data_IF_091683365498
#
_entry.id   IF_091683365498
#
_cell.length_a   1.000
_cell.length_b   1.000
_cell.length_c   1.000
_cell.angle_alpha   90.00
_cell.angle_beta   90.00
_cell.angle_gamma   90.00
#
_symmetry.space_group_name_H-M   'P 1'
#
loop_
_entity.id
_entity.type
_entity.pdbx_description
1 polymer ?
#
# COMPACT_ATOMS: atom_id res chain seq x y z
N UNK A 1 3.19 16.20 1.78
CA UNK A 1 1.91 15.90 2.59
C UNK A 1 2.44 15.08 3.50
N UNK A 2 2.62 15.18 4.93
CA UNK A 2 3.07 14.34 6.06
C UNK A 2 1.50 13.14 6.62
N UNK A 3 1.22 12.47 5.97
CA UNK A 3 0.47 11.42 6.74
C UNK A 3 0.94 11.01 7.98
N UNK A 4 0.95 11.66 8.85
CA UNK A 4 1.11 11.05 10.56
C UNK A 4 -0.16 10.80 11.57
N UNK A 5 -0.94 10.18 11.31
CA UNK A 5 -1.97 10.08 12.04
C UNK A 5 -2.10 8.87 12.64
N UNK A 6 -1.40 8.75 14.37
CA UNK A 6 -1.29 7.81 15.08
C UNK A 6 -2.72 7.70 15.87
N UNK A 7 -3.53 8.00 15.46
CA UNK A 7 -5.18 8.02 16.65
C UNK A 7 -5.57 6.46 15.61
N UNK A 8 -5.96 5.74 16.67
CA UNK A 8 -6.98 4.45 16.49
C UNK A 8 -5.92 3.24 15.90
N UNK A 9 -4.55 3.11 16.53
CA UNK A 9 -3.55 2.50 16.02
C UNK A 9 -4.09 0.54 17.14
N UNK A 10 -4.15 -0.17 16.91
CA UNK A 10 -3.81 -1.34 17.46
C UNK A 10 -2.50 -1.73 17.79
N UNK A 11 -2.55 -2.21 19.85
CA UNK A 11 -1.07 -2.62 20.41
C UNK A 11 0.07 -3.00 19.60
N UNK A 12 -1.20 -4.14 18.23
CA UNK A 12 0.15 -4.43 17.11
C UNK A 12 0.97 -3.84 16.37
N UNK A 13 0.32 -3.02 16.40
CA UNK A 13 0.32 -2.04 15.18
C UNK A 13 1.34 -0.36 15.23
N UNK A 14 1.48 -0.29 16.85
CA UNK A 14 2.50 0.53 16.96
C UNK A 14 3.49 -0.06 17.67
N UNK A 15 3.35 -1.53 17.81
CA UNK A 15 4.83 -2.21 18.29
C UNK A 15 5.46 -2.78 16.62
N UNK A 16 4.67 -2.62 15.87
CA UNK A 16 5.76 -2.86 14.16
C UNK A 16 6.24 -1.75 13.94
N UNK A 17 5.55 0.00 14.03
CA UNK A 17 5.95 0.79 13.90
C UNK A 17 7.32 1.23 14.63
N UNK A 18 7.37 0.95 15.47
CA UNK A 18 8.33 1.39 16.41
C UNK A 18 9.36 0.28 16.22
N UNK A 19 9.78 -0.75 15.36
CA UNK A 19 10.26 -1.86 15.08
C UNK A 19 10.76 -0.95 13.85
N UNK A 20 9.61 -0.61 12.89
CA UNK A 20 9.96 -0.33 11.64
C UNK A 20 10.10 1.53 11.40
N UNK A 21 10.75 2.03 11.32
CA UNK A 21 10.61 3.86 11.40
C UNK A 21 10.28 4.31 9.77
N UNK A 22 10.92 3.15 9.03
CA UNK A 22 10.39 3.11 7.50
C UNK A 22 9.20 2.85 7.27
N UNK A 23 8.26 2.40 8.12
CA UNK A 23 7.13 2.33 7.53
C UNK A 23 5.92 3.65 8.16
N UNK A 24 5.57 3.77 6.84
CA UNK A 24 4.00 4.96 6.92
C UNK A 24 2.56 3.89 7.04
N UNK A 25 1.90 4.75 8.12
CA UNK A 25 0.24 4.84 8.63
C UNK A 25 -0.21 5.57 7.95
N UNK A 26 -1.12 5.05 6.96
CA UNK A 26 -2.02 5.95 6.33
C UNK A 26 -3.62 4.97 6.65
N UNK A 27 -4.75 6.19 7.11
CA UNK A 27 -6.28 5.75 7.17
C UNK A 27 -6.81 6.00 6.51
N UNK A 28 -8.29 5.44 6.29
CA UNK A 28 -9.47 6.42 5.20
C UNK A 28 -8.91 6.32 4.10
N UNK A 29 -8.19 6.07 3.60
CA UNK A 29 -7.36 6.14 2.27
C UNK A 29 -8.62 5.64 1.23
N UNK A 30 -9.06 6.75 0.20
CA UNK A 30 -9.63 6.16 -1.11
C UNK A 30 -9.27 5.49 -2.25
N UNK A 31 -9.13 4.44 -2.76
CA UNK A 31 -8.62 3.62 -3.75
C UNK A 31 -9.10 4.80 -5.05
N UNK A 32 -8.74 4.90 -5.92
CA UNK A 32 -9.23 5.20 -7.73
C UNK A 32 -8.91 4.45 -8.43
N UNK A 33 -7.95 3.78 -8.74
CA UNK A 33 -7.84 2.16 -9.39
C UNK A 33 -7.12 0.85 -8.69
N UNK A 34 -7.31 -0.10 -8.63
CA UNK A 34 -7.33 -1.30 -8.93
C UNK A 34 -6.98 -2.54 -9.57
N UNK A 35 -5.63 -2.21 -10.18
CA UNK A 35 -4.81 -3.89 -10.96
C UNK A 35 -4.97 -4.59 -10.46
N UNK A 36 -5.08 -6.15 -10.72
CA UNK A 36 -4.58 -7.08 -10.39
C UNK A 36 -4.04 -7.76 -11.76
N UNK A 37 -2.75 -8.18 -11.69
CA UNK A 37 -1.59 -8.64 -12.44
C UNK A 37 -1.14 -9.92 -12.24
N UNK A 38 -1.25 -11.05 -13.01
CA UNK A 38 -0.41 -12.24 -12.81
C UNK A 38 1.23 -12.33 -12.84
N UNK A 39 2.35 -12.65 -11.89
CA UNK A 39 3.55 -12.65 -12.34
C UNK A 39 4.07 -13.80 -11.34
N UNK A 40 4.12 -14.70 -12.09
CA UNK A 40 4.71 -16.35 -11.50
C UNK A 40 3.39 -16.83 -11.02
N UNK A 41 4.05 -16.86 -9.76
CA UNK A 41 3.21 -17.80 -8.78
C UNK A 41 2.41 -16.60 -8.12
N UNK A 42 2.76 -15.13 -8.29
CA UNK A 42 1.82 -14.06 -7.11
C UNK A 42 0.95 -13.20 -8.22
N UNK A 43 0.13 -12.96 -7.68
CA UNK A 43 -0.80 -11.50 -8.08
C UNK A 43 -0.44 -10.45 -7.55
N UNK A 44 0.21 -9.53 -8.25
CA UNK A 44 0.85 -8.19 -8.17
C UNK A 44 -0.77 -7.02 -7.63
N UNK A 45 -1.37 -6.69 -7.06
CA UNK A 45 -2.00 -5.84 -6.73
C UNK A 45 -1.84 -4.45 -6.55
N UNK A 46 -1.74 -3.68 -7.80
CA UNK A 46 -1.65 -2.06 -8.00
C UNK A 46 -2.74 -1.32 -7.40
N UNK A 47 -2.16 -0.42 -6.42
CA UNK A 47 -3.62 0.32 -6.30
C UNK A 47 -2.82 2.52 -6.45
N UNK A 48 -3.63 3.00 -7.03
CA UNK A 48 -4.20 4.45 -7.00
C UNK A 48 -5.03 4.92 -6.09
N UNK A 49 -4.29 5.92 -4.99
CA UNK A 49 -4.87 6.04 -3.93
C UNK A 49 -5.32 8.17 -4.75
N UNK A 50 -6.38 7.86 -3.75
CA UNK A 50 -6.67 9.63 -4.26
C UNK A 50 -6.09 11.08 -3.64
N UNK A 51 -5.29 12.00 -4.81
CA UNK A 51 -4.30 12.36 -3.93
C UNK A 51 -2.94 12.44 -4.60
N UNK A 52 -3.02 11.34 -5.08
CA UNK A 52 -1.25 10.89 -5.25
C UNK A 52 -1.06 10.26 -6.76
N UNK A 53 0.00 10.24 -7.21
CA UNK A 53 0.15 9.77 -8.51
C UNK A 53 1.32 8.63 -8.66
N UNK A 54 1.84 8.22 -7.27
CA UNK A 54 2.47 7.40 -7.01
C UNK A 54 1.97 6.04 -6.96
N UNK A 55 2.43 4.76 -7.02
CA UNK A 55 1.36 3.39 -7.43
C UNK A 55 2.16 2.77 -5.73
N UNK A 56 0.81 2.11 -5.49
CA UNK A 56 0.79 1.37 -3.71
C UNK A 56 1.09 0.00 -4.69
N UNK A 57 1.53 -0.87 -4.34
CA UNK A 57 1.50 -2.02 -4.19
C UNK A 57 1.79 -3.45 -3.35
N UNK A 58 1.06 -4.69 -3.58
CA UNK A 58 0.96 -5.82 -2.64
C UNK A 58 1.24 -6.47 -3.50
N UNK A 59 1.85 -8.10 -2.69
CA UNK A 59 1.30 -9.27 -3.65
C UNK A 59 0.78 -10.17 -2.55
N UNK A 60 0.15 -10.92 -3.27
CA UNK A 60 -1.05 -12.17 -2.83
C UNK A 60 -0.55 -13.35 -4.20
N UNK A 61 -0.75 -14.43 -3.43
CA UNK A 61 -1.00 -15.86 -4.52
C UNK A 61 -2.35 -16.20 -4.51
N UNK A 62 -3.41 -15.06 -4.58
CA UNK A 62 -4.65 -15.09 -4.74
C UNK A 62 -5.43 -14.10 -5.17
N UNK A 63 -6.47 -14.12 -6.02
CA UNK A 63 -7.06 -12.91 -6.46
C UNK A 63 -7.66 -12.45 -4.72
N UNK A 64 -8.31 -10.48 -5.52
CA UNK A 64 -8.29 -9.80 -4.29
C UNK A 64 -10.02 -9.11 -4.64
N UNK A 65 -10.52 -9.40 -3.85
CA UNK A 65 -11.90 -8.64 -3.86
C UNK A 65 -11.34 -6.97 -4.14
N UNK A 66 -11.72 -6.72 -5.37
CA UNK A 66 -11.85 -4.88 -5.80
C UNK A 66 -11.93 -4.24 -4.90
N UNK A 67 -10.97 -3.15 -4.69
CA UNK A 67 -10.56 -2.36 -3.75
C UNK A 67 -11.01 -1.05 -4.58
N UNK A 68 -11.54 -0.60 -6.25
CA UNK A 68 -11.40 0.36 -6.72
C UNK A 68 -13.17 0.99 -5.90
N UNK A 69 -12.53 2.34 -5.69
CA UNK A 69 -14.21 2.99 -5.08
C UNK A 69 -14.44 2.98 -3.51
N UNK A 70 -13.05 1.88 -3.24
CA UNK A 70 -13.47 1.84 -1.54
C UNK A 70 -12.23 2.64 -0.56
N UNK A 71 -12.81 2.67 0.47
CA UNK A 71 -11.68 3.03 1.91
C UNK A 71 -10.97 2.06 2.30
N UNK A 72 -9.56 2.29 2.86
CA UNK A 72 -8.72 1.85 3.03
C UNK A 72 -7.82 2.03 4.47
N UNK A 73 -7.63 1.12 4.96
CA UNK A 73 -6.02 1.65 5.98
C UNK A 73 -4.83 0.91 5.76
N UNK A 74 -4.17 1.38 5.38
CA UNK A 74 -2.56 0.85 4.65
C UNK A 74 -1.40 1.04 5.30
N UNK A 75 -0.17 0.37 5.49
CA UNK A 75 0.93 0.26 6.25
C UNK A 75 2.14 0.38 5.29
N UNK A 76 3.17 1.12 4.60
CA UNK A 76 3.82 0.97 3.67
C UNK A 76 5.03 1.51 3.52
N UNK A 77 6.08 1.12 2.85
CA UNK A 77 7.17 2.05 2.76
C UNK A 77 7.49 2.18 1.00
N UNK A 78 8.65 2.91 1.23
CA UNK A 78 8.78 3.31 -0.64
C UNK A 78 9.88 2.24 -1.11
N UNK A 79 9.70 1.52 -2.04
CA UNK A 79 10.25 0.27 -2.56
C UNK A 79 10.66 0.69 -4.14
N UNK A 80 11.57 1.99 -4.76
CA UNK A 80 11.59 2.59 -5.45
C UNK A 80 12.02 1.04 -6.70
N UNK A 81 11.97 0.93 -8.16
CA UNK A 81 12.13 -0.27 -8.78
C UNK A 81 12.94 0.43 -10.10
N UNK A 82 14.10 -0.36 -10.90
CA UNK A 82 14.24 0.27 -12.08
C UNK A 82 13.05 -1.00 -12.86
N UNK A 83 13.13 0.21 -13.98
CA UNK A 83 12.43 -0.07 -14.92
C UNK A 83 12.84 0.23 -16.83
N UNK A 84 13.51 -0.76 -17.24
CA UNK A 84 14.46 -0.39 -18.65
C UNK A 84 15.23 0.98 -18.57
N UNK A 85 16.46 0.78 -17.21
CA UNK A 85 17.24 1.54 -17.18
C UNK A 85 16.80 3.49 -16.02
N UNK A 86 15.52 2.77 -16.03
CA UNK A 86 14.90 4.32 -15.38
C UNK A 86 13.87 3.98 -14.08
N UNK A 87 14.25 4.82 -12.91
CA UNK A 87 13.80 4.68 -11.61
C UNK A 87 12.43 4.86 -11.78
N UNK A 88 11.47 4.17 -10.96
CA UNK A 88 10.18 4.29 -11.05
C UNK A 88 9.89 4.17 -9.62
N UNK A 89 9.09 5.13 -8.90
CA UNK A 89 8.70 5.40 -7.28
C UNK A 89 7.22 4.44 -7.46
N UNK A 90 7.83 3.74 -6.05
CA UNK A 90 6.34 3.04 -5.80
C UNK A 90 6.42 2.95 -4.23
N UNK A 91 5.49 2.64 -3.68
CA UNK A 91 5.06 1.70 -2.45
C UNK A 91 4.68 1.02 -2.00
N UNK A 92 5.52 -0.33 -1.19
CA UNK A 92 4.95 -1.36 -0.98
C UNK A 92 4.13 -1.53 0.12
N UNK A 93 3.10 -1.52 0.31
CA UNK A 93 1.93 -2.16 1.31
C UNK A 93 2.62 -3.71 1.71
N UNK A 94 3.33 -3.60 3.12
CA UNK A 94 2.55 -4.62 4.15
C UNK A 94 1.64 -4.89 4.45
N UNK A 95 0.82 -4.31 4.81
CA UNK A 95 -0.49 -4.22 5.37
C UNK A 95 -1.69 -3.21 5.12
N UNK A 96 -2.56 -3.92 4.71
CA UNK A 96 -4.30 -3.32 4.10
C UNK A 96 -5.24 -4.06 4.46
N UNK A 97 -6.17 -3.13 4.91
CA UNK A 97 -7.73 -3.49 5.59
C UNK A 97 -8.59 -2.58 4.74
N UNK A 98 -9.69 -3.21 3.88
CA UNK A 98 -10.65 -2.61 3.45
C UNK A 98 -11.67 -1.85 5.13
N UNK A 99 -12.27 -1.15 4.82
CA UNK A 99 -13.33 0.15 5.86
C UNK A 99 -14.52 -0.29 5.31
#
# INVERSE_FOLDING_TARGET
>A
MAFNERDGLSPDMAKLLDKHPELTQSTSQKVTSHVQREEDDWIIHTLLIEGTDVPFYFKRKKRYKSLHGARVNITYYPDPTEIAGMEFERFKIVRIKRL
#
